data_IF_161401305578
#
_entry.id   IF_161401305578
#
_cell.length_a   1.000
_cell.length_b   1.000
_cell.length_c   1.000
_cell.angle_alpha   90.00
_cell.angle_beta   90.00
_cell.angle_gamma   90.00
#
_symmetry.space_group_name_H-M   'P 1'
#
loop_
_entity.id
_entity.type
_entity.pdbx_description
1 polymer ?
#
# COMPACT_ATOMS: atom_id res chain seq x y z
N UNK A 1 -12.10 23.38 -1.79
CA UNK A 1 -12.79 22.74 -3.05
C UNK A 1 -11.51 23.05 -4.43
N UNK A 2 -12.06 22.63 -5.41
CA UNK A 2 -11.23 22.52 -6.72
C UNK A 2 -12.46 23.34 -8.06
N UNK A 3 -12.06 23.93 -8.30
CA UNK A 3 -12.60 24.46 -9.51
C UNK A 3 -12.48 23.05 -10.95
N UNK A 4 -13.54 22.11 -11.22
CA UNK A 4 -13.17 20.99 -12.32
C UNK A 4 -13.19 21.59 -13.37
N UNK A 5 -12.09 21.77 -14.59
CA UNK A 5 -12.20 22.18 -15.74
C UNK A 5 -12.40 20.57 -16.31
N UNK A 6 -12.88 21.07 -17.70
CA UNK A 6 -12.91 19.33 -18.63
C UNK A 6 -11.86 18.86 -18.98
N UNK A 7 -10.89 19.82 -19.59
CA UNK A 7 -9.36 19.29 -19.95
C UNK A 7 -8.59 18.86 -18.53
N UNK A 8 -8.94 19.54 -17.57
CA UNK A 8 -7.99 19.28 -16.04
C UNK A 8 -8.88 17.01 -16.09
N UNK A 9 -10.10 17.69 -15.68
CA UNK A 9 -10.68 16.64 -15.32
C UNK A 9 -10.68 15.05 -16.18
N UNK A 10 -10.35 15.25 -17.05
CA UNK A 10 -9.93 13.89 -18.44
C UNK A 10 -8.36 13.65 -18.15
N UNK A 11 -7.73 14.44 -17.99
CA UNK A 11 -6.39 13.73 -17.32
C UNK A 11 -6.20 13.56 -15.92
N UNK A 12 -7.22 13.78 -14.96
CA UNK A 12 -7.27 13.47 -13.89
C UNK A 12 -8.01 11.98 -13.57
N UNK A 13 -9.32 11.72 -14.55
CA UNK A 13 -9.36 10.27 -14.64
C UNK A 13 -8.29 9.90 -15.46
N UNK A 14 -7.82 9.60 -16.49
CA UNK A 14 -6.65 8.60 -16.66
C UNK A 14 -5.58 8.89 -15.78
N UNK A 15 -5.10 9.79 -14.76
CA UNK A 15 -4.12 9.02 -13.71
C UNK A 15 -4.77 8.56 -12.59
N UNK A 16 -5.97 8.62 -12.33
CA UNK A 16 -6.96 7.61 -11.16
C UNK A 16 -6.83 6.58 -12.25
N UNK A 17 -7.08 6.07 -13.64
CA UNK A 17 -7.40 4.95 -14.25
C UNK A 17 -6.12 4.09 -14.04
N UNK A 18 -5.07 4.87 -14.61
CA UNK A 18 -3.88 4.27 -14.97
C UNK A 18 -3.75 3.87 -13.26
N UNK A 19 -3.74 4.45 -12.37
CA UNK A 19 -3.69 3.74 -10.38
C UNK A 19 -4.06 2.75 -10.14
N UNK A 20 -5.83 3.17 -10.19
CA UNK A 20 -6.24 1.94 -10.09
C UNK A 20 -6.26 0.25 -10.64
N UNK A 21 -5.79 0.57 -12.28
CA UNK A 21 -5.07 -0.65 -12.21
C UNK A 21 -3.58 -0.84 -11.83
N UNK A 22 -2.86 -0.11 -11.73
CA UNK A 22 -1.53 -0.64 -11.47
C UNK A 22 -1.75 -1.39 -9.83
N UNK A 23 -2.76 -0.61 -9.19
CA UNK A 23 -3.10 -0.59 -7.79
C UNK A 23 -3.75 -2.45 -7.98
N UNK A 24 -4.59 -2.51 -8.48
CA UNK A 24 -5.40 -3.97 -9.38
C UNK A 24 -4.22 -4.97 -9.78
N UNK A 25 -3.60 -4.48 -10.29
CA UNK A 25 -2.75 -5.19 -11.11
C UNK A 25 -3.38 -6.12 -12.60
N UNK A 26 -4.18 -4.91 -12.93
CA UNK A 26 -4.84 -5.42 -13.75
C UNK A 26 -4.06 -4.34 -15.52
N UNK A 27 -4.25 -5.42 -16.52
CA UNK A 27 -3.86 -4.54 -17.93
C UNK A 27 -5.29 -3.61 -18.60
N UNK A 28 -4.58 -2.56 -19.02
CA UNK A 28 -5.42 -1.59 -19.43
C UNK A 28 -6.78 -2.63 -20.59
N UNK A 29 -7.73 -3.01 -20.35
CA UNK A 29 -8.79 -3.26 -21.30
C UNK A 29 -10.59 -2.54 -21.15
N UNK A 30 -9.98 -1.36 -21.21
CA UNK A 30 -11.43 -0.45 -21.41
C UNK A 30 -12.34 -0.24 -22.46
N UNK A 31 -13.41 -0.72 -22.10
CA UNK A 31 -15.03 -0.98 -22.95
C UNK A 31 -15.69 -0.05 -22.93
N UNK A 32 -15.77 0.18 -21.55
CA UNK A 32 -17.20 1.01 -21.43
C UNK A 32 -17.55 2.61 -21.58
N UNK A 33 -19.04 3.28 -21.71
CA UNK A 33 -18.13 4.76 -22.21
C UNK A 33 -18.88 5.17 -20.80
N UNK A 34 -18.03 6.46 -20.21
CA UNK A 34 -18.18 7.23 -19.61
C UNK A 34 -18.17 8.59 -19.95
N UNK A 35 -19.59 9.21 -19.81
CA UNK A 35 -19.97 10.66 -19.89
C UNK A 35 -19.92 11.36 -18.46
N UNK A 36 -19.20 12.34 -18.70
CA UNK A 36 -18.66 13.27 -16.80
C UNK A 36 -19.64 14.80 -17.74
N UNK A 37 -20.63 14.88 -17.06
CA UNK A 37 -21.19 16.03 -17.34
C UNK A 37 -21.44 17.17 -16.00
N UNK A 38 -20.46 18.52 -16.04
CA UNK A 38 -20.16 19.22 -14.55
C UNK A 38 -21.10 20.47 -15.34
N UNK A 39 -21.94 20.43 -13.90
CA UNK A 39 -22.87 21.16 -13.19
C UNK A 39 -22.24 22.62 -12.64
N UNK A 40 -23.04 23.58 -12.87
CA UNK A 40 -22.36 24.76 -11.60
C UNK A 40 -22.82 24.27 -9.92
N UNK A 41 -21.94 24.43 -9.27
CA UNK A 41 -21.97 23.88 -8.06
C UNK A 41 -23.36 24.82 -7.10
N UNK A 42 -23.62 26.09 -7.53
CA UNK A 42 -25.11 26.73 -6.88
C UNK A 42 -26.48 25.77 -7.65
N UNK A 43 -26.02 25.22 -8.64
CA UNK A 43 -27.51 23.87 -8.93
C UNK A 43 -27.55 22.45 -8.46
N UNK A 44 -26.28 21.93 -8.56
CA UNK A 44 -25.95 20.87 -7.56
C UNK A 44 -26.98 21.01 -5.93
N UNK A 45 -27.77 19.51 -6.40
CA UNK A 45 -28.04 19.41 -4.78
C UNK A 45 -27.43 17.77 -4.52
N UNK A 46 -26.89 17.51 -5.25
CA UNK A 46 -25.81 16.63 -4.75
C UNK A 46 -24.35 16.48 -5.32
N UNK A 47 -23.44 16.42 -4.82
CA UNK A 47 -22.01 17.05 -5.27
C UNK A 47 -21.20 15.96 -6.73
N UNK A 48 -22.17 14.58 -6.51
CA UNK A 48 -21.35 13.76 -7.38
C UNK A 48 -23.11 12.59 -7.71
N UNK A 49 -23.34 12.24 -8.92
CA UNK A 49 -24.33 11.03 -8.90
C UNK A 49 -23.63 10.57 -10.56
N UNK A 50 -24.42 9.50 -9.69
CA UNK A 50 -23.49 8.09 -11.54
C UNK A 50 -24.85 7.37 -11.78
N UNK A 51 -24.72 7.40 -12.86
CA UNK A 51 -26.19 6.30 -13.45
C UNK A 51 -25.33 5.22 -14.42
N UNK A 52 -25.87 3.87 -14.25
CA UNK A 52 -25.33 3.16 -14.68
C UNK A 52 -26.46 2.71 -15.90
N UNK A 53 -26.21 2.37 -17.42
CA UNK A 53 -27.08 2.00 -18.07
C UNK A 53 -26.42 0.72 -19.18
N UNK A 54 -27.79 -0.38 -19.29
CA UNK A 54 -27.24 -0.76 -19.98
C UNK A 54 -27.91 -0.88 -21.35
N UNK A 55 -27.17 -1.08 -22.36
CA UNK A 55 -27.43 -0.76 -23.78
C UNK A 55 -27.14 -2.05 -24.36
N UNK A 56 -27.55 -2.19 -25.88
CA UNK A 56 -26.90 -3.22 -27.00
C UNK A 56 -25.42 -3.21 -27.28
N UNK A 57 -24.92 -2.51 -27.17
CA UNK A 57 -23.33 -2.45 -27.31
C UNK A 57 -22.65 -1.88 -26.08
N UNK A 58 -23.34 -2.45 -25.20
CA UNK A 58 -22.41 -2.44 -23.53
C UNK A 58 -22.83 -1.15 -22.59
N UNK A 59 -22.58 -1.73 -21.56
CA UNK A 59 -22.16 -0.34 -20.45
C UNK A 59 -22.27 1.00 -20.75
N UNK A 60 -23.41 1.74 -20.49
CA UNK A 60 -22.92 3.74 -20.69
C UNK A 60 -22.90 3.71 -18.94
N UNK A 61 -21.72 4.95 -18.82
CA UNK A 61 -22.04 5.65 -17.39
C UNK A 61 -21.79 6.79 -17.72
N UNK A 62 -23.12 7.65 -16.25
CA UNK A 62 -23.28 9.24 -16.76
C UNK A 62 -22.71 9.14 -14.97
N UNK A 63 -21.92 10.08 -14.97
CA UNK A 63 -21.17 10.63 -13.98
C UNK A 63 -21.81 12.26 -14.17
N UNK A 64 -22.36 13.06 -13.06
CA UNK A 64 -22.72 14.21 -12.84
C UNK A 64 -22.28 14.90 -11.79
N UNK A 65 -21.42 15.80 -12.07
CA UNK A 65 -20.56 16.12 -10.98
C UNK A 65 -20.63 18.15 -11.50
N UNK A 66 -20.99 18.26 -9.41
CA UNK A 66 -20.08 19.74 -9.15
C UNK A 66 -19.05 20.06 -9.56
N UNK A 67 -19.12 21.64 -10.45
CA UNK A 67 -17.96 22.21 -11.10
C UNK A 67 -17.15 22.37 -10.06
N UNK A 68 -17.16 22.43 -8.71
CA UNK A 68 -16.64 22.97 -7.82
C UNK A 68 -16.54 22.14 -6.36
N UNK A 69 -16.09 20.90 -6.15
CA UNK A 69 -15.85 19.57 -5.43
C UNK A 69 -14.52 19.79 -4.35
N UNK A 70 -14.41 18.95 -2.95
CA UNK A 70 -13.16 19.00 -2.94
C UNK A 70 -12.29 17.41 -3.84
N UNK A 71 -10.94 17.18 -3.61
CA UNK A 71 -10.30 16.33 -4.34
C UNK A 71 -10.74 14.60 -3.88
N UNK A 72 -11.11 14.85 -2.76
CA UNK A 72 -11.40 13.49 -2.69
C UNK A 72 -12.61 12.81 -2.51
N UNK A 73 -13.58 13.89 -2.95
CA UNK A 73 -15.10 13.68 -3.54
C UNK A 73 -14.63 12.89 -5.07
N UNK A 74 -14.06 14.02 -6.16
CA UNK A 74 -13.95 13.92 -7.18
C UNK A 74 -13.20 12.30 -7.82
N UNK A 75 -12.19 12.37 -6.57
CA UNK A 75 -11.57 11.01 -6.90
C UNK A 75 -12.48 9.91 -6.78
N UNK A 76 -13.17 10.10 -5.26
CA UNK A 76 -13.99 9.02 -5.13
C UNK A 76 -14.95 8.65 -6.01
N UNK A 77 -15.94 10.02 -7.17
CA UNK A 77 -16.94 9.61 -7.89
C UNK A 77 -16.03 8.98 -9.25
N UNK A 78 -14.62 9.16 -9.28
CA UNK A 78 -14.41 8.81 -10.66
C UNK A 78 -13.36 7.16 -10.09
N UNK A 79 -13.42 7.13 -9.09
CA UNK A 79 -13.25 5.59 -8.90
C UNK A 79 -14.47 4.37 -8.77
N UNK A 80 -15.49 5.68 -8.24
CA UNK A 80 -16.62 4.67 -8.32
C UNK A 80 -16.98 3.85 -9.87
N UNK A 81 -17.25 5.35 -10.88
CA UNK A 81 -17.19 4.80 -12.12
C UNK A 81 -16.37 3.70 -12.94
N UNK A 82 -15.06 4.25 -12.16
CA UNK A 82 -14.47 2.97 -12.70
C UNK A 82 -14.61 1.23 -11.92
N UNK A 83 -14.36 1.23 -11.11
CA UNK A 83 -14.94 -0.11 -10.23
C UNK A 83 -16.21 -0.72 -10.61
N UNK A 84 -17.17 0.32 -11.53
CA UNK A 84 -18.31 -0.53 -12.27
C UNK A 84 -17.81 -0.79 -13.39
N UNK A 85 -16.99 0.09 -14.34
CA UNK A 85 -16.82 -0.63 -15.84
C UNK A 85 -15.87 -1.35 -15.91
N UNK A 86 -15.03 -1.95 -14.74
CA UNK A 86 -14.11 -2.92 -14.16
C UNK A 86 -15.06 -4.04 -14.08
N UNK A 87 -15.81 -4.04 -13.24
CA UNK A 87 -16.37 -5.12 -12.86
C UNK A 87 -18.04 -5.50 -13.63
N UNK A 88 -18.37 -4.60 -14.36
CA UNK A 88 -19.76 -4.72 -15.26
C UNK A 88 -18.99 -5.38 -16.63
N UNK A 89 -17.51 -5.27 -17.51
CA UNK A 89 -17.05 -5.80 -18.11
C UNK A 89 -17.67 -7.17 -19.25
N UNK A 90 -17.75 -8.04 -18.13
CA UNK A 90 -18.50 -9.48 -18.47
C UNK A 90 -19.65 -9.86 -18.09
N UNK A 91 -20.06 -8.76 -17.48
CA UNK A 91 -21.82 -8.54 -16.79
C UNK A 91 -22.72 -8.81 -18.08
N UNK A 92 -24.08 -9.00 -17.92
CA UNK A 92 -25.21 -9.19 -18.98
C UNK A 92 -25.83 -8.03 -18.38
N UNK A 93 -27.28 -7.75 -17.99
CA UNK A 93 -28.24 -6.50 -18.00
C UNK A 93 -28.20 -6.17 -16.38
N UNK A 94 -27.50 -6.82 -15.82
CA UNK A 94 -27.67 -6.59 -14.08
C UNK A 94 -26.21 -5.69 -13.86
N UNK A 95 -26.18 -4.55 -12.92
CA UNK A 95 -25.05 -4.13 -12.50
C UNK A 95 -24.84 -4.24 -11.39
N UNK A 96 -23.20 -5.22 -11.22
CA UNK A 96 -22.09 -5.57 -10.43
C UNK A 96 -22.89 -4.20 -9.31
N UNK A 97 -22.93 -4.73 -7.75
CA UNK A 97 -23.20 -3.73 -6.72
C UNK A 97 -21.70 -3.77 -6.01
N UNK A 98 -20.85 -2.62 -5.72
CA UNK A 98 -19.83 -2.66 -4.79
C UNK A 98 -20.15 -2.27 -3.61
N UNK A 99 -19.30 -3.55 -2.52
CA UNK A 99 -19.08 -3.15 -1.68
C UNK A 99 -18.65 -1.89 -0.90
N UNK A 100 -19.65 -1.05 0.03
CA UNK A 100 -18.88 0.22 0.24
C UNK A 100 -17.67 0.37 0.18
N UNK A 101 -17.59 -0.52 1.52
CA UNK A 101 -15.56 -0.02 2.16
C UNK A 101 -14.81 -0.34 1.01
N UNK A 102 -14.87 -1.17 -0.30
CA UNK A 102 -13.89 -0.95 -1.50
C UNK A 102 -13.81 0.06 -2.16
N UNK A 103 -15.16 0.73 -2.32
CA UNK A 103 -14.98 2.51 -2.87
C UNK A 103 -14.34 3.09 -1.98
N UNK A 104 -14.34 3.56 -0.64
CA UNK A 104 -14.16 4.37 0.40
C UNK A 104 -12.18 4.20 0.29
N UNK A 105 -12.14 2.54 0.84
CA UNK A 105 -10.76 1.86 0.68
C UNK A 105 -9.86 2.37 -0.44
N UNK A 106 -10.34 1.71 -1.51
CA UNK A 106 -9.63 2.25 -2.71
C UNK A 106 -9.23 3.72 -3.11
N UNK A 107 -10.40 4.66 -3.10
CA UNK A 107 -10.44 5.53 -3.08
C UNK A 107 -9.27 6.38 -2.06
N UNK A 108 -9.12 6.58 -0.66
CA UNK A 108 -8.30 6.67 0.32
C UNK A 108 -6.51 6.30 -0.15
N UNK A 109 -6.56 4.79 -0.47
CA UNK A 109 -5.41 4.19 -0.84
C UNK A 109 -4.84 4.63 -1.97
N UNK A 110 -5.49 5.14 -3.19
CA UNK A 110 -4.77 6.15 -4.07
C UNK A 110 -3.94 7.21 -3.79
N UNK A 111 -5.21 7.45 -3.24
CA UNK A 111 -5.13 9.25 -2.77
C UNK A 111 -4.06 9.14 -2.13
N UNK A 112 -3.63 8.13 -0.96
CA UNK A 112 -2.11 8.30 -0.19
C UNK A 112 -1.38 7.76 -0.85
N UNK A 113 -1.32 6.56 -1.41
CA UNK A 113 -0.27 6.14 -1.79
C UNK A 113 0.44 6.91 -3.15
N UNK A 114 -0.05 7.37 -3.61
CA UNK A 114 0.45 8.61 -4.68
C UNK A 114 1.53 9.31 -4.64
N UNK A 115 3.10 9.18 -5.49
CA UNK A 115 3.48 10.11 -5.11
C UNK A 115 3.23 11.60 -5.60
N UNK A 116 1.98 11.68 -6.26
CA UNK A 116 1.79 12.86 -7.25
C UNK A 116 0.51 13.20 -6.88
N UNK A 117 0.15 14.34 -6.67
CA UNK A 117 -1.75 14.54 -6.74
C UNK A 117 -2.04 14.25 -8.20
N UNK A 118 -2.99 13.01 -7.62
CA UNK A 118 -4.10 12.64 -8.78
C UNK A 118 -5.05 13.57 -9.82
N UNK A 119 -5.13 14.70 -8.60
CA UNK A 119 -6.40 15.17 -9.18
C UNK A 119 -5.72 16.72 -9.28
N UNK A 120 -6.25 16.97 -10.64
CA UNK A 120 -5.32 18.48 -11.05
C UNK A 120 -5.92 19.42 -10.90
N UNK A 121 -5.20 20.66 -10.78
CA UNK A 121 -5.95 21.90 -10.20
C UNK A 121 -5.59 23.03 -11.13
N UNK A 122 -6.55 23.95 -11.61
CA UNK A 122 -6.29 24.80 -12.85
C UNK A 122 -4.83 25.99 -12.61
N UNK A 123 -4.37 25.86 -11.75
CA UNK A 123 -3.22 26.59 -11.10
C UNK A 123 -2.14 26.20 -9.97
N UNK A 124 -1.55 25.28 -10.71
CA UNK A 124 -0.31 24.54 -9.75
C UNK A 124 0.81 25.03 -10.79
N UNK A 125 2.07 25.32 -10.91
CA UNK A 125 3.04 26.17 -10.96
C UNK A 125 3.94 25.00 -10.61
N UNK A 126 3.94 24.49 -9.59
CA UNK A 126 4.21 23.29 -8.91
C UNK A 126 3.60 21.47 -9.06
N UNK A 127 4.49 20.76 -9.41
CA UNK A 127 4.30 19.56 -9.19
C UNK A 127 4.75 18.92 -7.65
N UNK A 128 4.30 18.80 -6.75
CA UNK A 128 5.01 18.56 -5.88
C UNK A 128 5.07 17.10 -5.68
N UNK A 129 6.54 16.37 -5.75
CA UNK A 129 6.70 15.12 -5.48
C UNK A 129 6.64 14.69 -3.87
N UNK A 130 5.35 14.42 -3.41
CA UNK A 130 5.57 13.79 -2.13
C UNK A 130 5.96 12.83 -1.59
N UNK A 131 6.86 12.97 -1.13
CA UNK A 131 7.83 11.50 -0.63
C UNK A 131 6.91 11.44 0.57
N UNK A 132 5.71 10.60 0.89
CA UNK A 132 4.99 10.33 1.62
C UNK A 132 5.65 8.41 2.32
N UNK A 133 6.35 8.62 3.30
CA UNK A 133 6.60 7.33 3.62
C UNK A 133 5.63 6.25 4.15
N UNK A 134 4.61 6.94 4.75
CA UNK A 134 3.34 5.69 4.77
C UNK A 134 2.09 6.56 4.63
N UNK A 135 1.36 5.91 3.90
CA UNK A 135 0.36 5.94 3.27
C UNK A 135 -0.93 6.34 4.23
N UNK A 136 -0.83 5.24 5.74
CA UNK A 136 -1.85 5.20 6.78
C UNK A 136 -1.85 5.76 7.61
N UNK A 137 -0.95 6.91 7.53
CA UNK A 137 -0.10 7.81 8.79
C UNK A 137 -1.50 8.38 9.32
N UNK A 138 -2.28 9.41 8.39
CA UNK A 138 -3.41 9.77 9.21
C UNK A 138 -4.73 9.09 9.66
N UNK A 139 -4.49 7.46 9.05
CA UNK A 139 -5.60 6.16 9.48
C UNK A 139 -5.20 6.17 10.66
N UNK A 140 -4.16 5.77 10.86
CA UNK A 140 -3.25 5.08 12.15
C UNK A 140 -3.35 6.55 13.22
N UNK A 141 -3.01 7.49 13.00
CA UNK A 141 -3.55 8.81 14.20
C UNK A 141 -4.88 9.01 14.71
N UNK A 142 -5.89 8.45 13.75
CA UNK A 142 -7.36 8.56 13.51
C UNK A 142 -7.47 7.08 14.23
N UNK A 143 -7.10 6.32 14.58
CA UNK A 143 -7.56 4.84 14.70
C UNK A 143 -6.73 4.75 16.02
N UNK A 144 -5.48 4.99 16.58
CA UNK A 144 -5.25 5.20 17.70
C UNK A 144 -6.72 6.09 18.84
N UNK A 145 -6.82 6.87 18.53
CA UNK A 145 -7.67 7.33 19.02
C UNK A 145 -9.47 7.58 19.52
N UNK A 146 -10.08 6.89 18.17
CA UNK A 146 -11.50 6.07 17.59
C UNK A 146 -10.70 4.37 17.79
N UNK A 147 -11.81 4.20 17.82
CA UNK A 147 -12.18 2.59 17.62
C UNK A 147 -12.96 2.35 16.46
N UNK A 148 -11.84 1.47 15.80
CA UNK A 148 -12.02 0.91 14.26
C UNK A 148 -13.68 -0.52 14.08
N UNK A 149 -13.44 -0.04 13.05
CA UNK A 149 -14.98 -0.48 13.19
C UNK A 149 -14.88 -2.33 12.48
N UNK A 150 -15.53 -3.28 13.45
CA UNK A 150 -15.41 -4.41 12.46
C UNK A 150 -15.74 -4.65 11.37
N UNK A 151 -15.50 -6.04 11.08
CA UNK A 151 -16.09 -6.53 8.99
C UNK A 151 -16.86 -6.08 8.82
N UNK A 152 -18.27 -6.48 10.49
CA UNK A 152 -19.75 -6.35 10.01
C UNK A 152 -19.89 -5.30 9.81
N UNK A 153 -19.05 -3.85 10.60
CA UNK A 153 -20.12 -2.63 10.75
C UNK A 153 -19.22 -2.02 9.02
N UNK A 154 -18.20 -2.57 8.85
CA UNK A 154 -18.04 -2.26 7.46
C UNK A 154 -18.70 -2.67 6.16
N UNK A 155 -19.07 -3.74 6.27
CA UNK A 155 -19.97 -4.49 5.66
C UNK A 155 -21.12 -3.33 5.35
N UNK A 156 -21.67 -3.36 6.46
CA UNK A 156 -23.01 -2.75 6.58
C UNK A 156 -23.29 -1.50 7.76
N UNK A 157 -22.84 -0.09 7.10
CA UNK A 157 -22.62 0.70 7.99
C UNK A 157 -23.83 1.19 8.14
N UNK A 158 -23.97 1.92 9.49
CA UNK A 158 -25.58 2.90 10.31
C UNK A 158 -25.14 4.18 9.63
N UNK A 159 -26.15 4.68 9.74
CA UNK A 159 -26.34 6.23 9.33
C UNK A 159 -25.32 7.36 10.03
N UNK A 160 -24.89 6.93 11.32
CA UNK A 160 -24.14 7.37 12.13
C UNK A 160 -22.72 7.48 11.91
N UNK A 161 -22.14 6.12 11.59
CA UNK A 161 -21.20 5.91 10.76
C UNK A 161 -21.19 6.30 9.72
N UNK A 162 -22.00 6.74 8.97
CA UNK A 162 -21.72 7.64 7.24
C UNK A 162 -22.18 8.84 7.55
N UNK A 163 -21.99 9.44 8.75
CA UNK A 163 -21.64 11.15 8.88
C UNK A 163 -20.81 11.58 9.77
N UNK A 164 -20.49 12.88 10.35
CA UNK A 164 -19.38 13.36 11.06
C UNK A 164 -18.11 12.45 11.15
N UNK A 165 -17.69 12.77 12.53
CA UNK A 165 -16.59 11.77 13.05
C UNK A 165 -16.75 10.06 12.78
N UNK A 166 -17.84 9.49 12.50
CA UNK A 166 -18.13 8.38 12.28
C UNK A 166 -17.91 8.34 11.04
N UNK A 167 -18.03 9.27 10.08
CA UNK A 167 -17.45 8.79 8.39
C UNK A 167 -15.78 9.36 8.81
N UNK A 168 -15.16 9.58 9.28
CA UNK A 168 -13.88 10.01 9.43
C UNK A 168 -13.28 8.24 9.67
N UNK A 169 -13.96 7.79 11.12
CA UNK A 169 -14.14 6.08 11.30
C UNK A 169 -13.87 5.15 10.27
N UNK A 170 -15.26 5.77 9.45
CA UNK A 170 -15.56 4.86 8.55
C UNK A 170 -14.34 4.35 7.46
N UNK A 171 -13.67 5.78 6.94
CA UNK A 171 -13.11 5.93 5.83
C UNK A 171 -11.74 5.17 6.43
N UNK A 172 -11.33 5.69 7.39
CA UNK A 172 -9.90 5.43 8.13
C UNK A 172 -9.85 3.48 8.47
N UNK A 173 -11.22 2.68 8.39
CA UNK A 173 -11.13 1.39 8.54
C UNK A 173 -10.90 1.10 7.21
N UNK A 174 -11.61 0.95 6.34
CA UNK A 174 -12.19 1.00 4.55
C UNK A 174 -10.64 1.08 4.31
N UNK A 175 -9.95 1.65 4.31
CA UNK A 175 -8.59 2.37 3.70
C UNK A 175 -7.46 1.30 4.59
N UNK A 176 -7.03 0.99 5.39
CA UNK A 176 -6.84 0.22 6.01
C UNK A 176 -7.01 -1.29 6.18
N UNK A 177 -8.22 -1.74 6.03
CA UNK A 177 -8.95 -3.09 5.56
C UNK A 177 -8.73 -3.30 4.23
N UNK A 178 -8.99 -2.33 3.02
CA UNK A 178 -8.76 -2.65 1.48
C UNK A 178 -7.08 -3.01 1.48
N UNK A 179 -5.98 -1.75 2.11
CA UNK A 179 -4.60 -1.75 2.08
C UNK A 179 -3.80 -2.91 2.34
N UNK A 180 -4.67 -3.72 3.65
CA UNK A 180 -4.12 -5.13 4.04
C UNK A 180 -4.91 -6.27 3.13
N UNK A 181 -6.17 -6.02 2.51
CA UNK A 181 -6.12 -6.97 1.61
C UNK A 181 -5.83 -7.17 0.42
N UNK A 182 -4.93 -6.38 -0.18
CA UNK A 182 -4.40 -5.98 -1.23
C UNK A 182 -2.45 -6.10 -1.20
N UNK A 183 -1.96 -5.66 0.23
CA UNK A 183 -1.02 -6.69 0.79
C UNK A 183 -1.23 -8.17 1.33
N UNK A 184 -1.92 -8.69 0.80
CA UNK A 184 -2.37 -10.68 1.56
C UNK A 184 -1.86 -10.66 -0.24
N UNK A 185 -0.98 -12.03 0.27
CA UNK A 185 -0.75 -13.19 -0.79
C UNK A 185 -1.08 -13.70 -1.86
N UNK A 186 -1.22 -12.48 -3.53
CA UNK A 186 -2.07 -12.63 -4.77
C UNK A 186 -3.36 -11.61 -3.77
N UNK A 187 -3.35 -10.83 -3.49
CA UNK A 187 -4.40 -9.98 -2.82
C UNK A 187 -5.25 -9.04 -3.79
N UNK A 188 -3.92 -8.84 -4.45
CA UNK A 188 -4.07 -8.03 -6.06
C UNK A 188 -5.38 -8.61 -6.85
N UNK A 189 -4.58 -9.46 -7.81
CA UNK A 189 -5.26 -10.51 -8.57
C UNK A 189 -6.49 -11.25 -7.82
N UNK A 190 -6.90 -11.21 -6.60
CA UNK A 190 -7.82 -11.45 -5.85
C UNK A 190 -9.24 -10.26 -5.97
N UNK A 191 -8.86 -9.22 -5.30
CA UNK A 191 -9.82 -7.98 -5.63
C UNK A 191 -10.25 -8.15 -7.08
N UNK A 192 -9.21 -8.34 -7.90
CA UNK A 192 -9.72 -8.22 -9.44
C UNK A 192 -10.30 -9.15 -9.82
N UNK A 193 -10.46 -10.18 -9.36
CA UNK A 193 -11.37 -11.63 -9.62
C UNK A 193 -12.93 -11.55 -9.14
N UNK A 194 -12.40 -10.98 -7.86
CA UNK A 194 -14.13 -10.21 -7.20
C UNK A 194 -14.50 -9.77 -7.78
N UNK A 195 -14.19 -8.43 -8.20
CA UNK A 195 -14.78 -7.49 -9.29
C UNK A 195 -15.34 -8.26 -10.42
N UNK A 196 -14.18 -8.78 -10.97
CA UNK A 196 -14.70 -9.61 -12.16
C UNK A 196 -16.49 -10.52 -11.86
N UNK A 197 -16.42 -11.11 -11.14
CA UNK A 197 -17.37 -11.92 -10.46
C UNK A 197 -18.61 -11.39 -9.89
N UNK A 198 -18.68 -10.21 -9.44
CA UNK A 198 -19.44 -9.29 -9.15
C UNK A 198 -20.65 -9.27 -9.60
N UNK A 199 -20.93 -9.44 -10.93
CA UNK A 199 -22.25 -8.88 -11.78
C UNK A 199 -23.16 -10.45 -11.53
N UNK A 200 -22.34 -11.85 -11.45
CA UNK A 200 -22.91 -13.19 -11.54
C UNK A 200 -23.25 -13.33 -10.07
N UNK A 201 -23.29 -12.47 -9.08
CA UNK A 201 -24.03 -13.09 -8.00
C UNK A 201 -24.54 -11.62 -7.55
N UNK A 202 -25.92 -11.94 -6.73
CA UNK A 202 -26.73 -11.10 -6.28
C UNK A 202 -26.14 -10.53 -4.82
N UNK A 203 -25.25 -10.27 -4.31
CA UNK A 203 -24.49 -10.42 -3.47
C UNK A 203 -22.93 -10.14 -3.62
N UNK A 204 -22.58 -8.96 -2.86
CA UNK A 204 -20.84 -8.68 -3.61
C UNK A 204 -20.24 -9.66 -2.82
N UNK A 205 -21.39 -10.45 -1.16
CA UNK A 205 -20.17 -11.27 0.09
C UNK A 205 -19.85 -12.64 -0.87
N UNK A 206 -21.01 -13.34 -1.86
CA UNK A 206 -20.34 -14.54 -1.99
C UNK A 206 -19.17 -14.41 -3.22
N UNK A 207 -18.88 -13.34 -4.41
CA UNK A 207 -18.04 -12.74 -5.03
C UNK A 207 -16.61 -13.20 -4.22
N UNK A 208 -16.95 -12.44 -3.35
CA UNK A 208 -15.99 -12.13 -2.17
C UNK A 208 -15.51 -13.38 -1.67
N UNK A 209 -15.90 -14.35 -1.13
CA UNK A 209 -15.53 -15.52 -0.77
C UNK A 209 -15.11 -16.36 -1.95
N UNK A 210 -15.52 -16.49 -2.86
CA UNK A 210 -14.99 -17.26 -4.36
C UNK A 210 -13.43 -16.98 -4.37
N UNK A 211 -13.42 -15.56 -4.77
CA UNK A 211 -12.62 -14.75 -5.04
C UNK A 211 -11.33 -15.18 -3.73
N UNK A 212 -11.38 -14.98 -2.59
CA UNK A 212 -10.91 -15.45 -1.22
C UNK A 212 -10.46 -16.61 -0.62
N UNK A 213 -11.28 -17.67 -1.31
CA UNK A 213 -11.29 -19.29 -0.68
C UNK A 213 -10.06 -19.68 -0.20
N UNK A 214 -9.27 -19.31 -0.92
CA UNK A 214 -7.76 -19.95 0.09
C UNK A 214 -7.68 -19.41 1.49
N UNK A 215 -7.69 -18.21 1.66
CA UNK A 215 -7.92 -17.53 2.48
C UNK A 215 -8.98 -17.53 3.54
N UNK A 216 -9.88 -17.57 3.28
CA UNK A 216 -11.33 -16.96 3.95
C UNK A 216 -12.22 -18.38 3.52
N UNK A 217 -13.01 -19.05 4.29
CA UNK A 217 -13.74 -20.01 3.99
C UNK A 217 -15.08 -19.17 4.43
N UNK A 218 -15.12 -18.63 5.12
CA UNK A 218 -16.24 -17.74 6.19
C UNK A 218 -16.16 -16.38 6.09
N UNK A 219 -17.34 -15.92 6.39
CA UNK A 219 -17.10 -14.45 6.60
C UNK A 219 -16.74 -14.13 8.05
N UNK A 220 -16.73 -14.85 8.96
CA UNK A 220 -16.27 -15.05 10.40
C UNK A 220 -14.80 -15.09 9.93
N UNK A 221 -14.18 -16.36 8.61
CA UNK A 221 -12.71 -16.13 8.81
C UNK A 221 -12.28 -14.89 8.82
N UNK A 222 -12.71 -13.95 8.17
CA UNK A 222 -12.68 -12.63 7.58
C UNK A 222 -12.77 -11.52 8.68
N UNK A 223 -13.69 -11.66 9.64
CA UNK A 223 -13.86 -10.89 10.74
C UNK A 223 -13.06 -11.28 11.74
N UNK A 224 -12.52 -12.50 12.17
CA UNK A 224 -11.04 -12.86 12.83
C UNK A 224 -9.82 -12.36 12.10
N UNK A 225 -9.41 -12.57 11.10
CA UNK A 225 -8.56 -11.56 10.28
C UNK A 225 -8.08 -10.43 10.78
N UNK A 226 -9.31 -10.09 10.32
CA UNK A 226 -9.84 -8.31 10.37
C UNK A 226 -9.04 -8.15 12.41
N UNK A 227 -9.97 -8.98 13.07
CA UNK A 227 -9.65 -8.13 14.70
C UNK A 227 -8.12 -8.35 14.90
N UNK A 228 -7.68 -9.27 14.33
CA UNK A 228 -6.09 -9.31 14.17
C UNK A 228 -5.30 -8.15 13.13
N UNK A 229 -5.55 -8.11 12.52
CA UNK A 229 -4.88 -6.57 11.45
C UNK A 229 -5.27 -5.21 12.52
N UNK A 230 -5.81 -5.56 13.07
CA UNK A 230 -6.64 -3.87 13.79
C UNK A 230 -6.34 -4.08 14.80
N UNK A 231 -5.58 -5.12 16.09
CA UNK A 231 -4.79 -5.14 16.97
C UNK A 231 -3.56 -4.78 16.88
N UNK A 232 -2.41 -5.57 15.75
CA UNK A 232 -1.34 -5.38 15.04
C UNK A 232 -1.23 -3.68 14.76
N UNK A 233 -2.56 -3.14 14.20
CA UNK A 233 -2.25 -1.30 13.87
C UNK A 233 -2.60 -0.76 14.74
N UNK A 234 -3.42 -0.81 15.77
CA UNK A 234 -3.50 0.32 16.96
C UNK A 234 -3.02 -0.40 18.00
N UNK A 235 -2.54 -1.43 18.21
CA UNK A 235 -1.95 -2.21 19.34
C UNK A 235 -0.41 -1.51 19.52
N UNK A 236 0.34 -1.41 18.24
CA UNK A 236 1.62 -0.91 18.03
C UNK A 236 1.66 0.96 18.73
N UNK A 237 1.72 0.73 19.98
CA UNK A 237 1.86 2.09 20.90
C UNK A 237 3.17 2.40 20.51
N UNK A 238 3.41 3.66 20.02
CA UNK A 238 4.31 4.65 19.40
C UNK A 238 5.39 4.87 20.84
N UNK A 239 4.98 4.98 21.72
CA UNK A 239 5.87 4.71 23.41
C UNK A 239 6.41 3.42 23.64
N UNK A 240 5.93 2.45 23.30
CA UNK A 240 6.82 0.88 22.88
C UNK A 240 7.49 0.67 21.79
N UNK A 241 7.35 1.35 20.52
CA UNK A 241 8.26 0.83 19.44
C UNK A 241 9.86 1.51 20.02
N UNK A 242 10.47 0.52 19.70
CA UNK A 242 12.39 1.02 19.93
C UNK A 242 12.92 2.43 19.55
N UNK A 243 13.36 2.81 19.64
CA UNK A 243 13.63 4.16 18.85
C UNK A 243 14.41 4.01 17.41
N UNK A 244 14.29 4.95 16.36
CA UNK A 244 14.54 4.14 15.25
C UNK A 244 16.15 3.92 15.07
N UNK A 245 17.15 4.57 16.01
CA UNK A 245 18.47 4.12 16.15
C UNK A 245 18.63 2.55 16.74
N UNK A 246 17.71 2.35 17.61
CA UNK A 246 17.64 1.09 18.58
C UNK A 246 17.04 -0.06 17.64
N UNK A 247 16.39 0.35 16.49
CA UNK A 247 15.66 -0.57 16.06
C UNK A 247 16.20 -1.36 14.59
N UNK A 248 17.45 0.34 14.40
CA UNK A 248 18.40 0.02 13.08
C UNK A 248 19.42 -0.73 13.57
N UNK A 249 20.05 -0.74 14.76
CA UNK A 249 20.97 -1.76 15.37
C UNK A 249 20.36 -3.01 15.69
N UNK A 250 19.20 -3.17 15.79
CA UNK A 250 18.32 -4.71 15.86
C UNK A 250 18.07 -5.38 14.64
N UNK A 251 18.14 -4.50 13.65
CA UNK A 251 17.73 -5.08 12.20
C UNK A 251 19.27 -5.62 11.82
N UNK A 252 19.75 -4.36 11.81
CA UNK A 252 21.54 -4.46 11.95
C UNK A 252 22.19 -6.01 12.11
N UNK A 253 21.98 -6.43 13.56
CA UNK A 253 22.18 -7.76 14.02
C UNK A 253 21.44 -9.28 13.72
N UNK A 254 20.16 -8.68 13.20
CA UNK A 254 19.36 -9.83 12.88
C UNK A 254 19.92 -9.77 11.01
N UNK A 255 20.21 -8.79 10.16
CA UNK A 255 21.09 -9.50 9.09
C UNK A 255 22.61 -9.48 8.95
N UNK A 256 22.94 -9.01 10.28
CA UNK A 256 24.82 -10.04 10.09
C UNK A 256 24.20 -11.65 10.74
N UNK A 257 25.38 -12.35 10.02
CA UNK A 257 25.97 -13.60 10.61
C UNK A 257 27.11 -13.72 11.40
N UNK A 258 26.99 -13.26 12.60
CA UNK A 258 28.37 -13.61 13.45
C UNK A 258 28.72 -14.49 13.28
N UNK A 259 30.30 -14.98 12.65
CA UNK A 259 30.94 -15.84 12.42
C UNK A 259 32.26 -15.85 13.28
N UNK A 260 32.64 -16.73 13.74
CA UNK A 260 34.52 -17.01 14.32
C UNK A 260 35.51 -17.42 13.40
N UNK A 261 36.15 -16.17 12.88
CA UNK A 261 37.42 -17.07 11.70
C UNK A 261 38.34 -16.83 12.31
N UNK A 262 38.99 -18.11 12.59
CA UNK A 262 40.12 -18.41 12.68
C UNK A 262 41.46 -17.79 11.82
N UNK A 263 41.92 -17.34 11.43
CA UNK A 263 43.09 -17.18 10.60
C UNK A 263 44.43 -17.69 10.67
N UNK A 264 44.50 -18.36 11.99
CA UNK A 264 45.68 -18.95 12.11
C UNK A 264 45.57 -20.14 13.05
N UNK A 265 46.91 -21.30 13.29
CA UNK A 265 46.75 -22.15 14.14
C UNK A 265 46.55 -21.92 15.42
N UNK A 266 47.44 -21.09 15.90
CA UNK A 266 47.27 -20.16 17.10
C UNK A 266 47.19 -18.94 17.67
N UNK A 267 45.98 -18.60 16.96
CA UNK A 267 45.00 -17.20 16.98
C UNK A 267 43.81 -17.16 17.71
N UNK A 268 43.48 -16.69 18.34
CA UNK A 268 42.27 -16.41 18.70
C UNK A 268 41.14 -16.26 17.96
N UNK A 269 40.28 -16.87 17.62
CA UNK A 269 38.99 -16.44 16.89
C UNK A 269 38.48 -15.16 17.11
N UNK A 270 38.10 -14.54 15.36
CA UNK A 270 37.86 -13.15 15.66
C UNK A 270 36.17 -13.09 15.11
N UNK A 271 35.53 -12.33 15.88
CA UNK A 271 33.72 -12.80 15.51
C UNK A 271 33.85 -11.78 14.65
N UNK A 272 33.26 -11.77 13.26
CA UNK A 272 32.98 -11.24 11.94
C UNK A 272 32.00 -10.96 11.34
N UNK A 273 30.64 -10.17 11.65
CA UNK A 273 29.75 -10.30 11.07
C UNK A 273 29.43 -10.33 9.16
N UNK A 274 29.28 -11.36 8.78
CA UNK A 274 29.03 -11.54 7.57
C UNK A 274 27.54 -11.57 7.18
N UNK A 275 27.53 -10.84 5.51
CA UNK A 275 26.07 -10.16 5.42
C UNK A 275 25.51 -11.34 4.29
N UNK A 276 23.96 -11.28 4.70
CA UNK A 276 23.45 -11.99 3.85
C UNK A 276 23.55 -12.76 2.51
N UNK A 277 23.84 -11.67 1.57
CA UNK A 277 24.31 -11.68 0.21
C UNK A 277 25.87 -12.30 -0.18
N UNK A 278 26.94 -12.67 1.08
CA UNK A 278 27.93 -13.28 1.47
C UNK A 278 27.20 -14.77 1.26
N UNK A 279 26.50 -15.12 2.52
CA UNK A 279 25.84 -16.71 2.43
C UNK A 279 24.87 -17.15 1.03
N UNK A 280 23.99 -16.13 0.86
CA UNK A 280 23.58 -16.51 -0.45
C UNK A 280 24.74 -16.97 -1.82
N UNK A 281 25.45 -15.77 -1.76
CA UNK A 281 26.30 -16.07 -3.06
C UNK A 281 27.39 -17.32 -2.48
N UNK A 282 27.72 -17.57 -1.11
CA UNK A 282 28.95 -18.96 -1.40
C UNK A 282 28.60 -19.96 -0.75
N UNK A 283 27.32 -19.43 -0.13
CA UNK A 283 26.78 -21.53 0.50
C UNK A 283 25.50 -21.73 -1.29
N UNK A 284 25.40 -23.37 -0.49
CA UNK A 284 24.80 -24.14 -0.58
C UNK A 284 23.22 -23.73 -0.96
N UNK A 285 22.47 -24.68 -1.19
CA UNK A 285 20.65 -23.89 -0.86
C UNK A 285 20.55 -25.00 0.00
N UNK A 286 20.95 -26.19 0.68
CA UNK A 286 20.56 -26.88 1.71
C UNK A 286 21.14 -26.40 3.00
N UNK A 287 22.37 -25.73 3.14
CA UNK A 287 22.74 -24.96 4.04
C UNK A 287 22.03 -23.88 4.18
N UNK A 288 21.90 -22.96 3.31
CA UNK A 288 21.04 -21.69 3.84
C UNK A 288 19.77 -21.88 4.14
N UNK A 289 19.29 -22.60 3.58
CA UNK A 289 17.57 -22.51 3.80
C UNK A 289 17.18 -22.86 5.25
N UNK A 290 18.01 -22.93 6.32
CA UNK A 290 17.20 -23.09 7.50
C UNK A 290 17.57 -21.54 8.29
N UNK A 291 18.77 -21.39 8.09
CA UNK A 291 19.37 -20.15 8.11
C UNK A 291 18.20 -18.87 7.61
N UNK A 292 18.13 -18.98 6.18
CA UNK A 292 17.53 -17.71 5.96
C UNK A 292 15.72 -17.99 6.50
N UNK A 293 15.42 -19.01 6.76
CA UNK A 293 13.90 -19.40 7.65
C UNK A 293 13.92 -18.59 8.69
N UNK A 294 15.54 -19.08 9.43
CA UNK A 294 15.23 -18.37 10.62
C UNK A 294 15.19 -17.23 10.63
N UNK A 295 16.26 -16.52 9.67
CA UNK A 295 16.42 -14.80 9.82
C UNK A 295 15.17 -14.19 8.83
N UNK A 296 13.98 -14.66 8.71
CA UNK A 296 12.67 -13.91 7.85
C UNK A 296 11.98 -14.11 9.17
N UNK A 297 12.02 -15.48 10.01
CA UNK A 297 11.25 -15.23 11.21
C UNK A 297 11.76 -14.25 11.93
N UNK A 298 12.65 -14.15 12.35
CA UNK A 298 13.56 -12.71 13.36
C UNK A 298 13.11 -11.64 12.96
N UNK A 299 12.94 -11.30 11.51
CA UNK A 299 12.48 -10.19 10.48
C UNK A 299 11.26 -9.52 11.09
N UNK A 300 10.27 -10.59 10.88
CA UNK A 300 8.86 -10.83 11.42
C UNK A 300 8.43 -10.21 12.67
N UNK A 301 9.37 -11.02 13.63
CA UNK A 301 9.35 -10.98 15.24
C UNK A 301 9.74 -9.85 15.52
N UNK A 302 10.52 -9.00 14.87
CA UNK A 302 10.95 -7.67 14.62
C UNK A 302 10.02 -6.56 14.81
N UNK A 303 8.92 -6.65 13.90
CA UNK A 303 7.65 -5.87 12.89
C UNK A 303 7.13 -4.98 14.19
N UNK A 304 6.81 -5.63 15.20
CA UNK A 304 5.59 -5.28 16.43
C UNK A 304 6.20 -4.10 17.05
N UNK A 305 7.25 -3.99 17.09
CA UNK A 305 8.50 -3.01 18.05
C UNK A 305 9.08 -1.89 17.28
N UNK A 306 8.86 -2.19 16.23
CA UNK A 306 9.54 -1.36 15.07
C UNK A 306 8.62 0.00 14.98
N UNK A 307 9.35 1.48 15.20
CA UNK A 307 9.12 2.59 14.19
C UNK A 307 8.31 2.44 13.06
N UNK A 308 6.90 3.04 12.54
CA UNK A 308 6.86 3.21 11.49
C UNK A 308 7.33 3.70 9.94
N UNK A 309 8.38 4.51 9.98
CA UNK A 309 8.97 3.95 8.90
C UNK A 309 9.89 3.33 9.15
N UNK A 310 10.27 2.54 9.95
CA UNK A 310 10.87 1.31 9.31
C UNK A 310 10.34 0.19 8.62
N UNK A 311 8.58 0.25 9.31
CA UNK A 311 8.55 -1.18 8.97
C UNK A 311 8.38 -1.26 7.23
N UNK A 312 7.90 -0.63 6.26
CA UNK A 312 8.34 -0.81 5.26
C UNK A 312 9.81 -1.68 4.92
N UNK A 313 10.95 -0.92 5.15
CA UNK A 313 11.89 -1.39 5.14
C UNK A 313 12.23 -3.10 5.26
N UNK A 314 11.64 -3.41 6.33
CA UNK A 314 11.90 -4.57 7.32
C UNK A 314 10.44 -5.60 6.34
N UNK A 315 9.22 -5.18 6.08
CA UNK A 315 8.94 -5.77 5.16
C UNK A 315 9.30 -6.08 3.96
N UNK A 316 10.03 -5.38 3.02
CA UNK A 316 10.78 -5.44 1.87
C UNK A 316 11.70 -6.45 2.19
N UNK A 317 12.50 -6.62 2.89
CA UNK A 317 13.86 -7.72 3.15
C UNK A 317 12.97 -8.93 3.48
N UNK A 318 11.77 -9.01 4.31
CA UNK A 318 11.21 -10.36 4.54
C UNK A 318 10.37 -11.02 3.40
N UNK A 319 9.82 -9.91 2.36
CA UNK A 319 9.57 -10.26 1.38
C UNK A 319 10.51 -11.32 -0.14
N UNK A 320 11.72 -10.54 0.06
CA UNK A 320 13.00 -10.85 -0.72
C UNK A 320 13.31 -12.42 -0.54
N UNK A 321 13.72 -12.35 0.86
CA UNK A 321 13.73 -13.61 1.59
C UNK A 321 12.59 -14.30 1.30
N UNK A 322 11.56 -14.43 1.72
CA UNK A 322 10.70 -15.45 1.20
C UNK A 322 10.36 -15.62 -0.27
N UNK A 323 10.31 -14.67 -1.30
CA UNK A 323 10.71 -14.95 -2.80
C UNK A 323 11.67 -15.92 -2.96
N UNK A 324 13.13 -15.44 -2.60
CA UNK A 324 13.91 -16.16 -2.99
C UNK A 324 13.82 -17.97 -2.25
N UNK A 325 13.35 -17.99 -0.91
CA UNK A 325 13.11 -19.08 -0.49
C UNK A 325 12.08 -20.07 -1.50
N UNK A 326 11.13 -19.48 -1.86
CA UNK A 326 9.85 -19.69 -2.72
C UNK A 326 10.22 -20.39 -3.61
N UNK A 327 11.06 -19.16 -4.62
CA UNK A 327 11.62 -19.83 -6.37
C UNK A 327 12.57 -20.53 -6.10
N UNK A 328 13.18 -20.88 -4.93
CA UNK A 328 14.24 -21.83 -4.64
C UNK A 328 14.06 -22.89 -4.20
N UNK A 329 12.45 -23.64 -3.57
CA UNK A 329 12.31 -24.70 -3.50
C UNK A 329 11.34 -25.54 -4.55
N UNK A 330 11.05 -24.64 -5.76
CA UNK A 330 10.47 -25.07 -6.73
C UNK A 330 11.66 -26.46 -6.98
N UNK A 331 10.91 -27.45 -7.02
CA UNK A 331 11.66 -28.22 -8.18
C UNK A 331 12.10 -28.12 -9.54
N UNK A 332 12.65 -28.07 -10.33
CA UNK A 332 13.10 -28.00 -11.47
C UNK A 332 12.07 -29.13 -12.03
N UNK A 333 10.67 -28.81 -12.20
CA UNK A 333 9.70 -28.96 -12.95
C UNK A 333 9.90 -29.49 -14.76
N UNK A 334 11.29 -30.04 -14.70
CA UNK A 334 11.78 -30.27 -16.27
C UNK A 334 12.24 -31.78 -16.22
N UNK A 335 11.32 -32.74 -15.37
CA UNK A 335 11.26 -34.26 -15.41
C UNK A 335 10.24 -34.18 -16.55
N UNK A 336 9.39 -33.91 -16.85
CA UNK A 336 8.04 -33.90 -17.36
C UNK A 336 7.37 -33.07 -18.34
N UNK A 337 7.78 -32.58 -19.71
CA UNK A 337 7.50 -32.37 -20.82
C UNK A 337 6.75 -30.78 -20.60
N UNK A 338 6.99 -29.87 -20.84
CA UNK A 338 6.39 -28.39 -21.29
C UNK A 338 7.27 -27.29 -21.15
N UNK A 339 7.33 -26.30 -21.87
CA UNK A 339 7.99 -24.95 -22.81
C UNK A 339 7.38 -24.21 -21.50
N UNK A 340 8.21 -23.90 -20.67
CA UNK A 340 8.10 -22.28 -19.95
C UNK A 340 9.67 -22.40 -19.13
N UNK A 341 9.82 -21.16 -19.20
CA UNK A 341 11.58 -20.71 -19.22
C UNK A 341 11.99 -21.03 -17.55
N UNK A 342 12.11 -21.68 -17.45
CA UNK A 342 12.73 -21.83 -15.56
C UNK A 342 13.89 -20.69 -15.38
N UNK A 343 13.68 -19.75 -14.76
CA UNK A 343 14.90 -18.99 -14.61
C UNK A 343 16.24 -19.64 -13.84
N UNK A 344 17.19 -19.49 -14.28
CA UNK A 344 18.11 -20.57 -13.93
C UNK A 344 18.96 -20.03 -12.96
N UNK A 345 19.26 -21.22 -11.62
CA UNK A 345 19.25 -20.34 -10.25
C UNK A 345 20.22 -19.06 -9.96
N UNK A 346 21.24 -19.54 -10.85
CA UNK A 346 22.21 -18.17 -10.81
C UNK A 346 21.73 -16.95 -11.25
N UNK A 347 20.99 -16.63 -12.10
CA UNK A 347 20.03 -15.37 -12.42
C UNK A 347 19.24 -14.83 -11.37
N UNK A 348 18.31 -16.16 -10.68
CA UNK A 348 18.06 -15.57 -9.50
C UNK A 348 18.25 -15.48 -8.41
N UNK A 349 19.64 -16.25 -8.17
CA UNK A 349 20.25 -15.20 -7.11
C UNK A 349 21.20 -13.96 -6.94
N UNK A 350 21.69 -14.02 -8.78
CA UNK A 350 22.20 -12.46 -8.82
C UNK A 350 21.06 -11.00 -8.79
N UNK A 351 19.73 -11.57 -9.21
CA UNK A 351 18.63 -10.68 -8.63
C UNK A 351 18.52 -10.25 -7.77
N UNK A 352 18.32 -11.05 -6.37
CA UNK A 352 17.87 -11.48 -5.23
C UNK A 352 19.31 -10.10 -4.62
N UNK A 353 20.67 -11.06 -4.93
CA UNK A 353 21.53 -9.96 -4.05
C UNK A 353 21.19 -8.83 -4.59
N UNK A 354 21.23 -8.23 -5.53
CA UNK A 354 20.88 -6.71 -6.33
C UNK A 354 19.79 -6.55 -5.30
N UNK A 355 18.88 -6.96 -5.26
CA UNK A 355 17.60 -6.42 -4.74
C UNK A 355 17.93 -6.33 -2.81
N UNK A 356 18.54 -7.04 -2.36
CA UNK A 356 19.44 -7.05 -0.79
C UNK A 356 20.37 -5.58 -0.82
N UNK A 357 21.24 -5.37 -1.67
CA UNK A 357 21.98 -4.42 -1.95
C UNK A 357 21.33 -2.73 -2.12
N UNK A 358 20.00 -2.92 -3.32
CA UNK A 358 19.33 -1.61 -3.12
C UNK A 358 18.90 -1.12 -1.31
N UNK A 359 18.58 -2.91 -0.93
CA UNK A 359 17.62 -2.37 0.57
C UNK A 359 18.57 -2.11 1.83
N UNK A 360 20.11 -2.38 0.99
CA UNK A 360 20.98 -1.88 2.26
C UNK A 360 21.23 -0.62 2.02
N UNK A 361 21.43 -0.03 0.79
CA UNK A 361 21.57 1.05 0.70
C UNK A 361 20.41 1.95 0.70
N UNK A 362 19.08 1.90 1.06
CA UNK A 362 17.98 2.02 1.81
C UNK A 362 18.16 2.35 3.15
N UNK A 363 18.40 1.48 3.92
CA UNK A 363 18.78 1.03 5.16
C UNK A 363 20.00 2.33 6.02
N UNK A 364 21.45 2.32 4.93
CA UNK A 364 22.05 3.48 4.93
C UNK A 364 21.34 4.89 5.13
N UNK A 365 20.82 5.03 4.10
CA UNK A 365 20.18 6.45 3.45
C UNK A 365 19.12 6.70 4.87
N UNK A 366 18.35 5.87 5.12
CA UNK A 366 17.68 5.74 6.43
C UNK A 366 18.32 6.26 7.97
N UNK A 367 19.67 5.32 7.72
CA UNK A 367 20.40 6.12 9.01
C UNK A 367 20.64 7.22 8.90
N UNK A 368 21.36 8.06 8.14
CA UNK A 368 21.72 9.25 8.37
C UNK A 368 20.82 10.44 7.78
N UNK A 369 19.82 10.04 7.62
CA UNK A 369 18.56 10.96 7.76
C UNK A 369 18.04 10.81 9.20
N UNK A 370 18.53 10.39 9.82
CA UNK A 370 17.59 10.20 11.59
C UNK A 370 18.74 10.15 12.09
N UNK A 371 20.45 10.39 12.03
CA UNK A 371 21.00 11.40 12.57
C UNK A 371 21.63 12.67 12.63
N UNK A 372 20.64 13.25 11.31
CA UNK A 372 20.63 14.71 11.07
C UNK A 372 19.52 15.74 11.89
N UNK A 373 18.87 14.87 12.22
CA UNK A 373 17.50 15.55 12.64
C UNK A 373 17.54 15.19 14.52
N UNK A 374 18.64 14.96 15.01
CA UNK A 374 19.19 15.16 16.25
C UNK A 374 19.88 16.49 16.64
N UNK A 375 20.29 17.24 16.07
CA UNK A 375 21.17 17.90 16.32
C UNK A 375 20.23 19.45 16.19
N UNK A 376 20.14 19.85 17.49
CA UNK A 376 19.20 21.01 17.54
C UNK A 376 19.70 22.14 17.07
N UNK A 377 19.51 23.06 16.26
CA UNK A 377 19.94 24.34 15.70
C UNK A 377 20.60 25.15 17.37
N UNK A 378 22.10 25.08 17.43
CA UNK A 378 22.54 26.45 18.20
C UNK A 378 21.91 27.83 18.09
N UNK A 379 21.59 27.82 19.03
CA UNK A 379 20.72 29.48 19.70
C UNK A 379 22.25 30.51 18.63
N UNK A 380 21.49 31.20 17.95
CA UNK A 380 22.29 32.63 17.26
C UNK A 380 21.80 33.33 18.45
N UNK A 381 22.23 33.93 19.12
CA UNK A 381 22.41 34.76 20.03
C UNK A 381 22.17 36.22 19.18
N UNK A 382 21.14 37.15 19.51
CA UNK A 382 21.56 38.48 18.32
C UNK A 382 22.07 39.27 19.60
N UNK A 383 23.54 39.60 18.99
CA UNK A 383 24.06 40.68 19.43
C UNK A 383 23.86 42.11 19.30
N UNK A 384 23.60 43.02 19.98
CA UNK A 384 22.93 44.26 20.15
C UNK A 384 23.37 45.47 19.06
N UNK A 385 21.92 46.19 18.83
CA UNK A 385 21.61 46.83 17.98
C UNK A 385 22.74 47.96 17.54
N UNK A 386 22.99 47.72 16.58
CA UNK A 386 24.29 49.30 15.94
C UNK A 386 23.54 50.57 15.28
N UNK A 387 23.82 51.52 15.98
CA UNK A 387 22.82 52.86 16.04
C UNK A 387 23.36 53.21 14.66
N UNK A 388 22.70 53.32 13.93
CA UNK A 388 23.04 54.54 12.56
C UNK A 388 22.54 56.17 12.84
N UNK A 389 23.87 56.16 12.74
CA UNK A 389 24.13 58.30 13.26
C UNK A 389 24.37 58.16 11.66
N UNK A 390 24.01 59.36 11.10
CA UNK A 390 24.52 60.55 10.12
C UNK A 390 25.19 60.07 9.15
N UNK A 391 24.72 60.73 7.85
CA UNK A 391 24.26 61.55 6.59
C UNK A 391 26.78 61.37 6.39
N UNK A 392 26.67 62.37 4.59
CA UNK A 392 26.24 63.15 4.05
C UNK A 392 25.21 63.23 3.22
#
# INVERSE_FOLDING_TARGET
RVNLDPDLLAVTAERIKLRLLQALDLPDRWQGRVYIDLHPAASAQIPAWLTSLYQPRGWQYHLDLADQMDPQTTARALVQVLLLEIANRHAGGQSAELPPWLLEGLTLHLLRSAQTDLVLRPRTDFVFRRIRPDSLAEARDWLHTHAALTFTELSLPTQTQLTGDGWTTYQASAQLFVTDLLRTPGGRARLAAMLDDLPHHLNWQTAFLLAFAPQFQSLLDVEKWWAIRLADFTGRDSALAWPADKSLHKLDDILGLPVLIRYGTNQTPITTNLPLQTVIGQWDFAHQRNLLIAKANLLQALRPNLPAILVPLVDDYHSVLATYLEKSQQPDAFAAGGFLPSIRPQILRREIIGQLDALDARRTAAGRNLTVSTHPPARVNPGPPKELGQFP
#
